data_IF_642192500147
#
_entry.id   IF_642192500147
#
_cell.length_a   1.000
_cell.length_b   1.000
_cell.length_c   1.000
_cell.angle_alpha   90.00
_cell.angle_beta   90.00
_cell.angle_gamma   90.00
#
_symmetry.space_group_name_H-M   'P 1'
#
loop_
_entity.id
_entity.type
_entity.pdbx_description
1 polymer ?
#
# COMPACT_ATOMS: atom_id res chain seq x y z
N UNK A 1 -12.93 -10.89 -50.93
CA UNK A 1 -12.92 -12.19 -50.87
C UNK A 1 -13.41 -12.69 -49.65
N UNK A 2 -14.59 -13.14 -49.31
CA UNK A 2 -14.72 -13.69 -47.39
C UNK A 2 -14.67 -15.02 -47.69
N UNK A 3 -13.52 -15.40 -46.59
CA UNK A 3 -13.47 -16.84 -46.28
C UNK A 3 -13.82 -17.35 -45.15
N UNK A 4 -15.20 -18.38 -45.04
CA UNK A 4 -15.62 -18.56 -43.55
C UNK A 4 -14.80 -19.55 -43.14
N UNK A 5 -14.10 -19.79 -41.79
CA UNK A 5 -13.63 -21.09 -41.80
C UNK A 5 -14.41 -20.97 -40.25
N UNK A 6 -14.77 -22.20 -39.90
CA UNK A 6 -15.39 -23.13 -39.26
C UNK A 6 -14.93 -24.05 -38.21
N UNK A 7 -13.88 -23.46 -36.96
CA UNK A 7 -13.95 -24.44 -36.11
C UNK A 7 -14.99 -24.99 -35.08
N UNK A 8 -15.26 -26.51 -35.13
CA UNK A 8 -16.41 -27.13 -34.33
C UNK A 8 -15.75 -27.51 -32.77
N UNK A 9 -14.96 -27.03 -32.56
CA UNK A 9 -14.21 -26.97 -31.26
C UNK A 9 -15.13 -25.65 -30.14
N UNK A 10 -14.83 -24.91 -30.29
CA UNK A 10 -14.72 -23.21 -30.21
C UNK A 10 -16.01 -22.60 -30.87
N UNK A 11 -17.02 -22.39 -30.85
CA UNK A 11 -18.13 -21.56 -31.44
C UNK A 11 -17.66 -20.46 -31.55
N UNK A 12 -16.26 -20.25 -32.99
CA UNK A 12 -15.89 -18.81 -32.61
C UNK A 12 -15.86 -18.76 -34.36
N UNK A 13 -16.46 -17.22 -34.62
CA UNK A 13 -16.44 -16.87 -36.26
C UNK A 13 -15.42 -15.98 -36.28
N UNK A 14 -14.48 -16.07 -37.17
CA UNK A 14 -13.52 -15.77 -37.73
C UNK A 14 -13.70 -14.66 -38.97
N UNK A 15 -14.08 -13.47 -39.14
CA UNK A 15 -14.30 -12.40 -40.00
C UNK A 15 -12.70 -11.75 -40.32
N UNK A 16 -12.15 -11.68 -41.43
CA UNK A 16 -11.26 -11.56 -41.75
C UNK A 16 -11.21 -10.37 -43.10
N UNK A 17 -11.12 -9.30 -42.55
CA UNK A 17 -11.02 -8.32 -43.34
C UNK A 17 -10.21 -7.17 -44.03
N UNK A 18 -9.31 -6.73 -44.93
CA UNK A 18 -8.16 -5.71 -45.06
C UNK A 18 -6.76 -5.88 -43.74
N UNK A 19 -6.70 -7.11 -43.83
CA UNK A 19 -5.85 -7.35 -42.43
C UNK A 19 -5.55 -7.08 -41.29
N UNK A 20 -6.79 -7.13 -40.61
CA UNK A 20 -6.82 -7.09 -39.19
C UNK A 20 -8.06 -7.72 -38.48
N UNK A 21 -7.86 -8.66 -37.80
CA UNK A 21 -8.81 -9.68 -36.96
C UNK A 21 -9.69 -9.03 -36.32
N UNK A 22 -10.92 -9.36 -36.29
CA UNK A 22 -11.65 -8.49 -35.01
C UNK A 22 -12.76 -10.00 -34.39
N UNK A 23 -12.43 -10.04 -33.29
CA UNK A 23 -13.32 -10.75 -32.47
C UNK A 23 -14.52 -10.55 -32.20
N UNK A 24 -15.62 -11.10 -32.74
CA UNK A 24 -17.36 -10.92 -31.96
C UNK A 24 -17.84 -11.84 -31.38
N UNK A 25 -17.82 -11.56 -30.24
CA UNK A 25 -18.93 -12.82 -29.17
C UNK A 25 -20.21 -12.83 -29.47
N UNK A 26 -21.43 -14.02 -29.82
CA UNK A 26 -22.58 -13.71 -30.05
C UNK A 26 -22.62 -14.53 -28.72
N UNK A 27 -23.95 -13.82 -27.68
CA UNK A 27 -24.32 -14.36 -26.66
C UNK A 27 -25.56 -14.91 -27.34
N UNK A 28 -25.91 -16.24 -27.50
CA UNK A 28 -27.59 -16.84 -27.54
C UNK A 28 -28.24 -16.68 -26.13
N UNK A 29 -28.97 -15.99 -26.09
CA UNK A 29 -29.70 -15.70 -25.18
C UNK A 29 -30.96 -16.77 -24.83
N UNK A 30 -30.54 -18.18 -23.61
CA UNK A 30 -31.20 -18.77 -23.00
C UNK A 30 -31.34 -18.08 -21.95
N UNK A 31 -32.75 -18.29 -22.31
CA UNK A 31 -34.07 -18.05 -21.05
C UNK A 31 -34.08 -18.91 -20.02
N UNK A 32 -32.75 -18.89 -18.45
CA UNK A 32 -33.10 -19.43 -17.50
C UNK A 32 -32.44 -18.25 -16.65
N UNK A 33 -33.43 -18.63 -15.47
CA UNK A 33 -33.19 -17.00 -14.93
C UNK A 33 -31.92 -17.40 -14.04
N UNK A 34 -31.14 -16.85 -14.57
CA UNK A 34 -29.71 -16.16 -13.50
C UNK A 34 -29.84 -15.33 -12.79
N UNK A 35 -30.50 -15.77 -11.66
CA UNK A 35 -29.93 -14.83 -10.30
C UNK A 35 -28.73 -13.98 -10.94
N UNK A 36 -28.88 -12.83 -10.78
CA UNK A 36 -27.99 -11.72 -11.01
C UNK A 36 -26.95 -12.07 -9.97
N UNK A 37 -25.85 -12.83 -10.59
CA UNK A 37 -24.55 -12.93 -9.24
C UNK A 37 -24.60 -11.39 -8.88
N UNK A 38 -25.36 -11.09 -7.73
CA UNK A 38 -24.45 -9.67 -6.90
C UNK A 38 -23.06 -9.32 -7.40
N UNK A 39 -22.33 -8.38 -7.91
CA UNK A 39 -21.24 -8.27 -7.97
C UNK A 39 -20.65 -8.32 -6.41
N UNK A 40 -19.75 -9.26 -6.09
CA UNK A 40 -19.43 -9.37 -4.91
C UNK A 40 -19.51 -8.08 -4.62
N UNK A 41 -20.21 -7.84 -3.42
CA UNK A 41 -20.25 -6.29 -2.92
C UNK A 41 -18.64 -6.30 -2.06
N UNK A 42 -17.53 -5.59 -2.00
CA UNK A 42 -16.37 -5.88 -1.78
C UNK A 42 -16.19 -5.79 -0.37
N UNK A 43 -16.41 -6.79 0.06
CA UNK A 43 -16.45 -7.88 1.18
C UNK A 43 -15.28 -7.66 1.98
N UNK A 44 -15.42 -6.63 2.91
CA UNK A 44 -15.37 -5.86 4.03
C UNK A 44 -14.15 -7.05 4.69
N UNK A 45 -13.08 -7.10 4.19
CA UNK A 45 -11.59 -7.56 4.43
C UNK A 45 -11.01 -5.72 4.89
N UNK A 46 -11.69 -4.97 6.01
CA UNK A 46 -11.06 -3.85 6.35
C UNK A 46 -10.17 -3.81 7.30
N UNK A 47 -9.12 -3.80 6.92
CA UNK A 47 -7.61 -3.67 8.24
C UNK A 47 -7.83 -2.94 9.70
N UNK A 48 -7.71 -4.30 10.47
CA UNK A 48 -8.17 -3.75 11.87
C UNK A 48 -7.07 -3.19 12.92
N UNK A 49 -6.80 -1.55 12.86
CA UNK A 49 -6.02 -1.34 13.93
C UNK A 49 -6.41 -1.01 15.54
N UNK A 50 -6.18 -2.22 15.94
CA UNK A 50 -5.64 -2.13 17.49
C UNK A 50 -5.60 -1.01 18.35
N UNK A 51 -6.94 -0.35 19.34
CA UNK A 51 -6.87 0.60 20.44
C UNK A 51 -5.73 -0.07 21.51
N UNK A 52 -4.26 0.36 21.70
CA UNK A 52 -3.31 -0.28 22.40
C UNK A 52 -3.15 0.45 23.45
N UNK A 53 -2.70 0.68 24.85
CA UNK A 53 -2.17 1.35 26.00
C UNK A 53 -0.52 1.47 25.54
N UNK A 54 -0.09 0.63 24.85
CA UNK A 54 1.42 1.00 25.19
C UNK A 54 1.82 0.04 23.91
N UNK A 55 3.28 0.28 23.71
CA UNK A 55 3.62 -0.24 22.41
C UNK A 55 3.99 -1.84 22.51
N UNK A 56 4.15 -2.11 23.99
CA UNK A 56 4.25 -3.39 24.42
C UNK A 56 2.98 -4.34 23.93
N UNK A 57 1.95 -3.92 24.00
CA UNK A 57 0.61 -4.51 23.42
C UNK A 57 0.31 -5.15 21.84
N UNK A 58 1.41 -4.20 20.98
CA UNK A 58 1.26 -4.66 19.29
C UNK A 58 1.42 -5.91 19.25
N UNK A 59 1.91 -6.97 19.77
CA UNK A 59 1.73 -8.24 19.46
C UNK A 59 0.45 -8.59 19.29
N UNK A 60 -0.47 -7.82 20.02
CA UNK A 60 -2.25 -8.33 19.78
C UNK A 60 -3.18 -7.62 18.63
N UNK A 61 -1.99 -6.55 17.82
CA UNK A 61 -2.59 -5.90 16.70
C UNK A 61 -2.80 -7.25 15.67
N UNK A 62 -3.77 -6.76 14.65
CA UNK A 62 -3.82 -7.48 13.25
C UNK A 62 -2.40 -7.79 12.63
N UNK A 63 -2.22 -8.48 12.14
CA UNK A 63 -0.77 -8.72 11.41
C UNK A 63 -0.94 -8.77 9.80
N UNK A 64 -0.17 -7.98 9.27
CA UNK A 64 -0.65 -7.91 7.97
C UNK A 64 0.37 -8.32 7.11
N UNK A 65 0.68 -8.49 5.79
CA UNK A 65 1.69 -8.70 4.68
C UNK A 65 1.75 -8.25 3.64
N UNK A 66 3.65 -8.22 3.32
CA UNK A 66 3.48 -7.73 1.90
C UNK A 66 3.75 -8.51 0.89
N UNK A 67 2.74 -9.15 0.56
CA UNK A 67 2.38 -10.42 -0.50
C UNK A 67 2.20 -10.05 -2.01
N UNK A 68 1.92 -8.85 -2.36
CA UNK A 68 1.91 -8.65 -3.93
C UNK A 68 2.92 -8.18 -4.39
N UNK A 69 3.89 -8.56 -5.46
CA UNK A 69 4.70 -7.99 -5.74
C UNK A 69 4.95 -7.74 -7.35
N UNK A 70 5.33 -6.61 -7.91
CA UNK A 70 4.48 -5.96 -9.03
C UNK A 70 5.65 -5.70 -9.91
N UNK A 71 4.93 -5.01 -11.13
CA UNK A 71 6.54 -4.57 -12.50
C UNK A 71 7.60 -5.54 -11.99
N UNK A 72 7.54 -6.73 -12.37
CA UNK A 72 8.77 -7.65 -12.78
C UNK A 72 9.41 -7.24 -11.35
N UNK A 73 9.17 -7.42 -10.32
CA UNK A 73 10.15 -7.42 -9.14
C UNK A 73 10.92 -8.21 -9.25
N UNK A 74 12.75 -7.78 -9.22
CA UNK A 74 13.13 -9.01 -8.89
C UNK A 74 13.49 -9.44 -7.78
N UNK A 75 13.43 -8.79 -6.77
CA UNK A 75 13.53 -9.84 -5.27
C UNK A 75 11.80 -9.97 -4.69
N UNK A 76 11.44 -10.62 -3.46
CA UNK A 76 10.56 -10.40 -2.97
C UNK A 76 10.38 -11.03 -1.25
N UNK A 77 11.13 -10.07 -1.31
CA UNK A 77 11.56 -10.17 0.37
C UNK A 77 10.03 -11.21 1.70
N UNK A 78 10.20 -11.89 2.57
CA UNK A 78 8.84 -12.17 3.03
C UNK A 78 8.77 -10.61 3.89
N UNK A 79 7.54 -10.07 4.41
CA UNK A 79 7.58 -8.73 4.85
C UNK A 79 5.85 -9.13 5.90
N UNK A 80 6.42 -8.86 7.24
CA UNK A 80 5.20 -8.93 7.68
C UNK A 80 4.94 -7.37 8.96
N UNK A 81 4.12 -6.87 9.16
CA UNK A 81 3.88 -6.10 10.59
C UNK A 81 2.58 -5.96 10.92
N UNK A 82 2.42 -5.16 11.92
CA UNK A 82 1.33 -5.06 12.55
C UNK A 82 1.45 -3.30 12.96
N UNK A 83 0.15 -2.88 12.85
CA UNK A 83 0.03 -1.51 13.42
C UNK A 83 -1.26 -1.26 14.25
N UNK A 84 -0.58 0.10 15.67
CA UNK A 84 -1.68 0.00 16.43
C UNK A 84 -1.57 1.52 16.83
N UNK A 85 -2.97 1.36 17.52
CA UNK A 85 -3.39 3.17 17.80
C UNK A 85 -3.19 3.12 19.09
N UNK A 86 -2.40 4.37 19.48
CA UNK A 86 -2.44 4.48 21.21
C UNK A 86 -2.96 6.19 21.04
N UNK A 87 -4.15 6.23 22.20
CA UNK A 87 -4.65 7.61 22.34
C UNK A 87 -3.74 8.41 22.49
N UNK A 88 -3.57 9.84 21.97
CA UNK A 88 -2.93 10.71 22.36
C UNK A 88 -0.88 11.05 21.95
N UNK A 89 -0.91 9.51 21.37
CA UNK A 89 0.57 9.41 20.88
C UNK A 89 0.44 9.18 19.35
N UNK A 90 -0.73 8.68 18.95
CA UNK A 90 -0.68 8.26 17.71
C UNK A 90 -0.51 6.50 17.14
N UNK A 91 0.08 6.28 15.57
CA UNK A 91 -0.16 4.99 15.50
C UNK A 91 1.42 4.47 15.15
N UNK A 92 1.72 3.55 16.31
CA UNK A 92 2.75 2.65 16.38
C UNK A 92 3.01 1.63 15.18
N UNK A 93 4.10 1.34 14.62
CA UNK A 93 4.49 0.47 13.83
C UNK A 93 5.53 -0.28 13.92
N UNK A 94 5.12 -1.75 13.63
CA UNK A 94 6.57 -2.85 13.65
C UNK A 94 6.41 -3.84 12.41
N UNK A 95 7.35 -3.59 11.84
CA UNK A 95 7.52 -3.98 10.43
C UNK A 95 8.64 -4.65 10.73
N UNK A 96 8.83 -6.30 9.62
CA UNK A 96 9.94 -7.13 9.86
C UNK A 96 10.23 -7.79 8.34
N UNK A 97 11.24 -7.66 7.74
CA UNK A 97 11.65 -8.10 6.64
C UNK A 97 12.57 -9.43 6.28
N UNK A 98 12.33 -10.14 5.64
CA UNK A 98 13.13 -11.74 6.17
C UNK A 98 13.86 -11.37 4.56
N UNK A 99 15.54 -10.46 5.12
CA UNK A 99 16.41 -10.29 4.24
C UNK A 99 17.54 -10.74 4.46
N UNK A 100 19.03 -10.76 4.39
CA UNK A 100 20.12 -10.61 4.54
C UNK A 100 20.63 -9.78 3.81
N UNK A 101 21.98 -8.75 4.76
CA UNK A 101 22.49 -7.77 3.93
C UNK A 101 21.42 -6.96 3.44
N UNK A 102 20.27 -6.24 3.56
CA UNK A 102 19.72 -4.95 2.63
C UNK A 102 21.03 -4.02 2.77
N UNK A 103 20.44 -3.84 1.41
CA UNK A 103 20.86 -2.42 1.19
C UNK A 103 20.67 -1.13 1.65
N UNK A 104 21.85 -0.68 2.16
CA UNK A 104 21.92 0.24 3.50
C UNK A 104 22.79 1.82 2.70
N UNK A 105 22.38 2.97 2.20
CA UNK A 105 23.12 3.52 1.96
C UNK A 105 23.49 5.08 2.51
N UNK A 106 21.72 5.26 2.61
CA UNK A 106 21.67 6.60 3.23
C UNK A 106 21.23 6.51 4.92
N UNK A 107 21.52 7.76 5.38
CA UNK A 107 21.51 8.10 7.01
C UNK A 107 20.52 9.03 7.48
N UNK A 108 20.43 9.73 6.39
CA UNK A 108 19.88 11.15 7.27
C UNK A 108 18.37 10.99 7.11
N UNK A 109 17.58 12.22 7.64
CA UNK A 109 16.45 12.39 7.27
C UNK A 109 15.71 13.33 5.99
N UNK A 110 15.15 12.89 5.41
CA UNK A 110 14.65 13.22 4.02
C UNK A 110 15.81 12.59 2.81
N UNK A 111 16.59 11.62 3.47
CA UNK A 111 17.41 10.78 2.02
C UNK A 111 15.92 9.88 1.03
N UNK A 112 16.97 9.48 0.14
CA UNK A 112 15.65 8.81 -0.89
C UNK A 112 15.97 7.23 -0.55
N UNK A 113 15.54 6.80 0.94
CA UNK A 113 15.75 5.33 1.14
C UNK A 113 15.08 4.43 0.55
N UNK A 114 14.32 5.11 -0.77
CA UNK A 114 13.29 3.92 -2.00
C UNK A 114 14.30 3.37 -2.69
N UNK A 115 15.73 3.92 -2.79
CA UNK A 115 17.10 3.29 -3.69
C UNK A 115 17.45 2.54 -2.22
N UNK A 116 17.63 2.51 -1.47
CA UNK A 116 18.02 1.26 -0.36
C UNK A 116 16.76 0.10 -0.60
N UNK A 117 17.00 -0.70 0.76
CA UNK A 117 16.05 -1.63 0.95
C UNK A 117 15.28 -0.85 1.97
N UNK A 118 13.80 -0.58 1.74
CA UNK A 118 12.93 -0.10 2.48
C UNK A 118 11.84 -0.57 2.44
N UNK A 119 10.92 -0.15 4.05
CA UNK A 119 10.13 -1.06 4.03
C UNK A 119 8.91 0.64 4.76
N UNK A 120 7.87 0.93 3.96
CA UNK A 120 6.75 2.19 4.11
C UNK A 120 5.51 1.96 4.25
N UNK A 121 5.25 3.13 5.07
CA UNK A 121 3.68 2.72 5.65
C UNK A 121 2.87 4.48 4.99
N UNK A 122 1.68 4.00 4.39
CA UNK A 122 1.21 5.20 3.97
C UNK A 122 -0.05 5.00 4.57
N UNK A 123 -0.85 6.05 4.85
CA UNK A 123 -2.31 6.69 5.65
C UNK A 123 -2.70 7.62 5.05
N UNK A 124 -4.40 7.55 4.49
CA UNK A 124 -4.86 8.73 3.69
C UNK A 124 -6.19 8.67 4.80
N UNK A 125 -6.52 9.98 4.87
CA UNK A 125 -7.54 10.90 5.57
C UNK A 125 -8.21 11.53 4.73
N UNK A 126 -9.28 11.28 3.76
CA UNK A 126 -10.39 11.81 2.89
C UNK A 126 -10.80 13.17 4.06
N UNK A 127 -11.20 14.19 3.33
CA UNK A 127 -11.70 15.13 3.63
C UNK A 127 -13.23 14.73 4.20
N UNK A 128 -14.16 15.11 5.86
CA UNK A 128 -15.46 14.64 5.63
C UNK A 128 -16.30 15.11 4.42
N UNK A 129 -17.12 14.31 3.70
CA UNK A 129 -17.76 13.52 2.18
C UNK A 129 -16.64 13.37 1.32
N UNK A 130 -15.62 13.87 1.40
CA UNK A 130 -14.65 13.15 0.00
C UNK A 130 -14.51 11.81 -0.09
N UNK A 131 -14.95 11.66 -1.51
CA UNK A 131 -14.47 10.37 -1.70
C UNK A 131 -13.23 10.00 -2.09
N UNK A 132 -12.56 8.68 -1.75
CA UNK A 132 -11.49 8.14 -1.83
C UNK A 132 -10.71 8.30 -3.44
N UNK A 133 -9.69 8.95 -3.34
CA UNK A 133 -9.42 9.20 -4.85
C UNK A 133 -7.59 9.54 -5.00
N UNK A 134 -7.30 9.40 -5.65
CA UNK A 134 -5.57 9.95 -5.71
C UNK A 134 -5.34 11.49 -5.56
N UNK A 135 -6.47 11.68 -5.09
CA UNK A 135 -6.29 13.54 -4.81
C UNK A 135 -6.47 14.10 -3.60
N UNK A 136 -6.86 12.60 -2.63
CA UNK A 136 -6.93 13.20 -1.11
C UNK A 136 -5.37 13.29 -0.55
N UNK A 137 -5.77 13.96 0.84
CA UNK A 137 -4.94 13.92 1.72
C UNK A 137 -3.79 12.66 2.13
N UNK A 138 -2.63 12.40 2.01
CA UNK A 138 -2.06 11.53 2.46
C UNK A 138 -0.72 11.47 2.92
N UNK A 139 0.27 10.93 4.07
CA UNK A 139 1.50 10.68 4.20
C UNK A 139 1.95 9.25 4.11
N UNK A 140 3.24 9.96 3.65
CA UNK A 140 3.93 8.26 3.77
C UNK A 140 5.25 8.44 4.42
N UNK A 141 5.35 7.46 5.32
CA UNK A 141 6.87 7.27 6.16
C UNK A 141 7.55 5.82 5.30
N UNK A 142 8.69 6.08 5.04
CA UNK A 142 9.22 5.35 4.50
C UNK A 142 11.16 5.12 5.32
N UNK A 143 11.06 3.95 5.45
CA UNK A 143 12.81 3.80 6.07
C UNK A 143 13.52 2.75 5.67
N UNK A 144 14.67 3.25 5.57
CA UNK A 144 15.50 1.32 5.67
C UNK A 144 16.09 1.24 7.16
N UNK A 145 17.16 -0.03 6.66
CA UNK A 145 17.37 -0.89 7.66
C UNK A 145 18.33 0.04 8.58
N UNK A 146 18.93 1.39 8.30
CA UNK A 146 19.68 1.91 9.40
C UNK A 146 18.63 2.57 10.15
N UNK A 147 17.83 2.74 9.69
CA UNK A 147 16.42 4.00 10.47
C UNK A 147 16.34 5.25 10.04
N UNK A 148 16.80 5.71 8.97
CA UNK A 148 16.73 6.67 7.89
C UNK A 148 15.45 6.90 7.47
N UNK A 149 14.69 7.90 7.93
CA UNK A 149 13.07 8.11 7.35
C UNK A 149 13.20 9.35 6.33
N UNK A 150 12.33 8.86 6.09
CA UNK A 150 11.95 9.87 4.53
C UNK A 150 10.47 10.05 5.06
N UNK A 151 10.16 11.08 5.50
CA UNK A 151 8.50 11.35 5.60
C UNK A 151 7.86 12.57 4.87
N UNK A 152 7.21 12.52 4.39
CA UNK A 152 6.12 13.93 3.69
C UNK A 152 4.66 13.58 3.88
N UNK A 153 3.78 14.45 3.47
CA UNK A 153 2.17 14.47 3.47
C UNK A 153 1.76 15.90 2.80
N UNK A 154 0.85 15.45 1.70
CA UNK A 154 0.11 16.25 0.62
C UNK A 154 -0.59 15.37 -0.25
N UNK A 155 -1.45 16.09 -0.94
CA UNK A 155 -1.72 15.52 -2.01
C UNK A 155 -1.25 15.23 -3.74
N UNK A 156 -1.70 13.99 -3.78
CA UNK A 156 -0.87 13.56 -5.19
C UNK A 156 0.78 13.26 -5.19
N UNK A 157 1.13 12.32 -5.99
CA UNK A 157 2.50 12.24 -6.18
C UNK A 157 3.55 13.45 -6.04
N UNK A 158 3.52 14.83 -6.12
CA UNK A 158 4.55 16.16 -6.87
C UNK A 158 3.72 16.59 -5.27
N UNK A 159 5.23 17.49 -5.16
CA UNK A 159 5.10 18.72 -4.67
C UNK A 159 4.17 18.42 -2.92
N UNK A 160 4.79 17.66 -2.28
CA UNK A 160 4.49 17.30 -1.19
C UNK A 160 5.71 17.74 -0.35
N UNK A 161 4.79 18.22 0.92
CA UNK A 161 5.41 18.82 2.54
C UNK A 161 6.32 17.71 2.70
N UNK A 162 7.54 17.92 3.10
CA UNK A 162 8.39 17.25 4.62
C UNK A 162 7.79 17.22 5.83
N UNK A 163 7.64 15.92 6.21
CA UNK A 163 7.25 16.40 7.89
C UNK A 163 8.21 17.50 8.71
N UNK A 164 7.50 18.16 9.09
CA UNK A 164 8.57 18.89 9.99
C UNK A 164 9.40 18.45 11.11
N UNK A 165 10.78 18.66 11.44
CA UNK A 165 11.90 17.86 12.01
C UNK A 165 11.65 18.22 13.51
N UNK A 166 10.89 18.73 13.83
CA UNK A 166 10.47 18.88 15.27
C UNK A 166 9.37 17.65 15.70
N UNK A 167 9.10 16.71 14.90
CA UNK A 167 8.76 15.56 14.76
C UNK A 167 9.01 14.84 15.00
N UNK A 168 10.49 14.51 14.31
CA UNK A 168 11.31 13.05 14.44
C UNK A 168 11.66 13.07 15.55
N UNK A 169 11.88 13.27 16.65
CA UNK A 169 11.93 12.78 18.21
C UNK A 169 10.78 11.85 18.58
N UNK A 170 9.48 12.26 18.32
CA UNK A 170 8.14 11.93 18.70
C UNK A 170 8.28 9.88 17.67
N UNK A 171 8.82 10.32 16.49
CA UNK A 171 8.86 9.12 15.51
C UNK A 171 9.56 7.76 16.55
N UNK A 172 10.30 8.14 17.25
CA UNK A 172 11.07 7.37 18.29
C UNK A 172 11.65 6.02 17.34
N UNK A 173 12.48 6.40 16.12
CA UNK A 173 12.36 5.43 15.25
C UNK A 173 13.40 4.51 15.51
N UNK A 174 13.23 2.90 15.62
CA UNK A 174 14.13 1.90 16.14
C UNK A 174 14.75 0.73 14.89
N UNK A 175 15.27 0.71 14.60
CA UNK A 175 15.89 -0.41 13.11
C UNK A 175 17.13 -1.13 14.03
N UNK A 176 16.69 -2.56 13.70
CA UNK A 176 17.57 -3.45 14.00
C UNK A 176 17.62 -4.42 12.78
N UNK A 177 19.19 -4.88 12.55
CA UNK A 177 19.40 -5.99 11.30
C UNK A 177 19.94 -7.45 12.21
N UNK A 178 19.25 -8.05 11.62
CA UNK A 178 19.98 -9.49 11.71
C UNK A 178 20.74 -9.84 11.11
N UNK A 179 20.96 -11.43 11.39
CA UNK A 179 21.88 -12.62 10.45
C UNK A 179 20.38 -12.51 8.73
N UNK A 180 19.49 -12.95 9.10
CA UNK A 180 18.81 -13.20 8.23
C UNK A 180 17.45 -12.72 7.67
N UNK A 181 17.25 -11.38 8.43
CA UNK A 181 15.96 -10.26 8.70
C UNK A 181 16.49 -8.99 8.90
N UNK A 182 15.82 -7.97 9.16
CA UNK A 182 15.26 -6.83 9.56
C UNK A 182 14.45 -6.23 10.21
N UNK A 183 14.46 -5.40 10.96
CA UNK A 183 12.64 -4.64 11.06
C UNK A 183 13.06 -3.18 11.66
N UNK A 184 11.92 -2.35 11.32
CA UNK A 184 11.76 -1.47 12.04
C UNK A 184 10.54 -1.20 13.02
N UNK A 185 10.77 -0.03 13.89
CA UNK A 185 9.53 -0.31 14.53
C UNK A 185 9.52 1.48 15.06
N UNK A 186 8.65 2.38 14.67
CA UNK A 186 8.29 3.69 14.71
C UNK A 186 6.69 4.01 15.31
N UNK A 187 6.79 5.57 15.66
CA UNK A 187 5.51 6.12 16.15
C UNK A 187 5.07 7.26 15.08
N UNK A 188 4.33 7.11 14.47
CA UNK A 188 3.60 8.23 13.57
C UNK A 188 2.64 9.41 14.19
N UNK A 189 3.12 10.35 14.65
CA UNK A 189 2.37 11.07 15.65
C UNK A 189 1.47 11.62 15.53
N UNK A 190 0.26 11.59 16.61
CA UNK A 190 -0.92 12.24 16.51
C UNK A 190 -1.10 13.79 16.55
N UNK A 191 0.37 14.15 16.69
CA UNK A 191 0.52 15.67 16.87
C UNK A 191 0.30 16.11 15.75
N UNK A 192 1.49 15.67 14.87
CA UNK A 192 2.04 15.42 13.16
C UNK A 192 0.94 15.78 12.53
N UNK A 193 -0.35 14.49 12.93
CA UNK A 193 -1.29 13.87 12.01
C UNK A 193 -2.49 14.91 12.18
N UNK A 194 -2.54 15.68 13.28
CA UNK A 194 -3.38 16.87 13.67
C UNK A 194 -3.28 17.93 13.72
N UNK A 195 -1.94 18.43 13.20
CA UNK A 195 -1.59 19.64 13.19
C UNK A 195 -1.15 19.85 11.40
N UNK A 196 -0.82 18.72 10.85
CA UNK A 196 -0.16 19.24 9.17
C UNK A 196 -0.99 18.90 8.24
N UNK A 197 -1.38 17.03 8.96
CA UNK A 197 -2.68 16.60 8.08
C UNK A 197 -3.97 16.89 8.12
N UNK A 198 -4.29 17.55 8.85
CA UNK A 198 -5.53 18.44 9.23
C UNK A 198 -6.56 17.13 9.82
N UNK A 199 -5.85 16.11 10.33
CA UNK A 199 -6.64 14.46 10.59
C UNK A 199 -7.16 15.62 12.24
N UNK A 200 -8.89 15.75 12.42
CA UNK A 200 -9.53 16.26 13.55
C UNK A 200 -9.68 15.26 14.36
N UNK A 201 -9.96 14.42 14.61
CA UNK A 201 -10.10 13.02 15.68
C UNK A 201 -10.02 11.61 14.83
N UNK A 202 -9.04 10.97 15.89
CA UNK A 202 -8.79 9.40 15.33
C UNK A 202 -9.29 8.80 16.26
N UNK A 203 -10.74 8.06 15.70
CA UNK A 203 -11.31 7.10 16.88
C UNK A 203 -12.01 6.40 15.77
N UNK A 204 -12.94 5.00 16.20
CA UNK A 204 -13.44 4.25 15.37
C UNK A 204 -14.81 4.98 14.57
N UNK A 205 -14.69 5.99 14.36
CA UNK A 205 -15.68 6.64 12.96
C UNK A 205 -14.78 7.62 12.41
N UNK A 206 -13.42 7.42 12.16
CA UNK A 206 -12.56 8.17 11.76
C UNK A 206 -12.38 7.45 10.30
N UNK A 207 -12.62 8.03 9.25
CA UNK A 207 -12.53 7.12 7.74
C UNK A 207 -11.05 7.45 7.49
N UNK A 208 -10.28 6.53 7.06
CA UNK A 208 -8.86 6.28 6.77
C UNK A 208 -8.61 4.98 6.27
N UNK A 209 -7.51 4.96 5.32
CA UNK A 209 -7.28 4.44 4.10
C UNK A 209 -5.21 3.98 4.46
N UNK A 210 -4.81 2.45 3.87
CA UNK A 210 -3.28 2.20 4.47
C UNK A 210 -3.06 1.49 3.41
N UNK A 211 -2.11 1.63 3.21
CA UNK A 211 -1.11 0.55 2.29
C UNK A 211 0.48 0.40 2.69
N UNK A 212 0.97 -0.58 2.89
CA UNK A 212 2.14 -0.53 3.38
C UNK A 212 3.21 -1.38 2.08
N UNK A 213 4.23 -1.30 2.43
CA UNK A 213 5.41 -1.20 1.01
C UNK A 213 6.34 -2.11 1.69
N UNK A 214 7.04 -2.59 0.35
CA UNK A 214 8.58 -2.54 0.04
C UNK A 214 8.82 -2.41 -0.78
N UNK A 215 10.15 -2.20 -0.84
CA UNK A 215 10.85 -1.43 -2.17
C UNK A 215 12.46 -1.23 -2.04
N UNK A 216 12.65 -1.38 -3.08
CA UNK A 216 14.16 -0.67 -3.72
C UNK A 216 13.87 -0.61 -5.47
N UNK A 217 14.72 0.89 -5.62
CA UNK A 217 14.66 1.41 -6.63
C UNK A 217 16.10 0.79 -7.60
N UNK A 218 16.74 0.61 -6.51
CA UNK A 218 18.32 0.00 -6.99
C UNK A 218 17.96 -1.33 -8.15
N UNK A 219 18.60 -0.76 -9.43
CA UNK A 219 18.43 -1.93 -10.67
C UNK A 219 19.05 -3.15 -10.32
N UNK A 220 19.55 -3.80 -9.52
CA UNK A 220 20.07 -4.90 -9.17
C UNK A 220 19.26 -5.31 -8.49
N UNK A 221 18.63 -5.26 -7.62
CA UNK A 221 18.00 -5.83 -6.36
C UNK A 221 16.61 -4.92 -6.44
N UNK A 222 15.74 -4.19 -7.47
CA UNK A 222 14.83 -3.89 -7.58
C UNK A 222 13.35 -4.47 -7.44
N UNK A 223 12.66 -4.08 -6.53
CA UNK A 223 11.40 -4.91 -6.15
C UNK A 223 10.35 -3.56 -5.38
N UNK A 224 8.92 -4.39 -5.86
CA UNK A 224 7.91 -3.37 -5.50
C UNK A 224 6.70 -3.98 -4.79
N UNK A 225 6.99 -4.34 -3.88
CA UNK A 225 5.63 -4.98 -3.05
C UNK A 225 4.57 -4.38 -2.32
N UNK A 226 3.77 -4.64 -2.09
CA UNK A 226 2.12 -3.89 -1.19
C UNK A 226 1.71 -4.84 -0.31
N UNK A 227 1.15 -4.85 0.41
CA UNK A 227 0.07 -5.06 1.52
C UNK A 227 -1.21 -5.21 0.52
N UNK A 228 -1.42 -4.37 -0.25
CA UNK A 228 -3.16 -4.20 -1.09
C UNK A 228 -2.79 -3.69 -2.17
N UNK A 229 -3.31 -4.78 -3.28
CA UNK A 229 -2.70 -4.72 -4.76
C UNK A 229 -2.93 -3.48 -5.49
N UNK A 230 -2.04 -2.88 -6.33
CA UNK A 230 -1.90 -1.81 -7.24
C UNK A 230 -2.52 -2.07 -8.81
N UNK A 231 -3.45 -2.20 -8.65
CA UNK A 231 -3.48 -2.49 -10.61
C UNK A 231 -3.41 -1.08 -11.52
N UNK A 232 -1.91 -0.44 -11.26
CA UNK A 232 -1.20 0.61 -11.98
C UNK A 232 -0.47 0.01 -12.84
N UNK A 233 -0.52 0.22 -14.40
CA UNK A 233 0.65 -0.06 -15.10
C UNK A 233 1.97 0.46 -15.27
N UNK A 234 2.56 1.22 -14.42
CA UNK A 234 4.26 1.35 -13.80
C UNK A 234 4.09 1.47 -12.57
N UNK A 235 5.18 1.43 -12.12
CA UNK A 235 5.55 1.28 -10.70
C UNK A 235 5.25 2.72 -10.02
N UNK A 236 4.15 2.76 -9.33
CA UNK A 236 3.95 4.31 -8.30
C UNK A 236 2.60 3.65 -6.87
N UNK A 237 3.50 3.60 -5.72
CA UNK A 237 3.03 3.79 -4.79
C UNK A 237 1.83 4.55 -4.23
N UNK A 238 2.24 6.18 -4.85
CA UNK A 238 1.87 7.09 -4.47
C UNK A 238 0.32 7.38 -5.07
N UNK A 239 -1.05 6.35 -4.61
CA UNK A 239 -1.74 5.85 -5.39
C UNK A 239 -3.10 5.64 -4.13
N UNK A 240 -3.39 6.67 -3.65
CA UNK A 240 -4.40 6.45 -2.31
C UNK A 240 -5.58 5.44 -3.07
N UNK A 241 -6.09 5.69 -4.22
CA UNK A 241 -7.18 4.63 -4.76
C UNK A 241 -7.15 3.11 -4.33
N UNK A 242 -5.73 2.97 -4.02
CA UNK A 242 -5.13 1.20 -3.67
C UNK A 242 -5.08 1.34 -2.43
N UNK A 243 -4.86 2.25 -1.73
CA UNK A 243 -5.16 1.69 0.10
C UNK A 243 -6.35 1.02 0.57
N UNK A 244 -6.40 0.31 1.26
CA UNK A 244 -7.38 -0.23 2.06
C UNK A 244 -7.91 0.51 3.17
N UNK A 245 -9.13 0.64 3.35
CA UNK A 245 -9.86 1.06 3.90
C UNK A 245 -9.60 -0.04 5.65
N UNK A 246 -9.28 0.92 6.71
CA UNK A 246 -8.66 0.46 7.83
C UNK A 246 -9.64 1.86 8.77
N UNK A 247 -9.86 0.66 10.36
CA UNK A 247 -10.74 1.10 11.28
C UNK A 247 -9.75 1.03 12.96
N UNK A 248 -9.69 2.30 13.10
CA UNK A 248 -9.31 2.18 14.78
C UNK A 248 -11.01 1.43 15.51
N UNK A 249 -10.41 0.10 16.04
CA UNK A 249 -11.37 -0.50 16.76
C UNK A 249 -10.86 -0.89 18.34
#
# INVERSE_FOLDING_TARGET
TVFLIWNSQRHLIHIAWKGRTVYNYHNRKRKGLCRCGSVPEKGENMYQIRKIQSRQEIDSCELFHINHYMWNSKRRPAVSGKMGYIPGEGFYVRMICEEENPLTTYTNYMDPVCNDSAMEVFLAFPEEGESLSNNVMYLNFEANSNGALYAAYGKGRKGRSPMPEEYLPLCDMQAEVKSESWSLSFLIPEAYLKKECGVKELNENTEMYCNFYKISETPEIEHYGSFHLIENPTPNFHLPLYFERCQIG
#
